data_IF_195155787029
#
_entry.id   IF_195155787029
#
_cell.length_a   1.000
_cell.length_b   1.000
_cell.length_c   1.000
_cell.angle_alpha   90.00
_cell.angle_beta   90.00
_cell.angle_gamma   90.00
#
_symmetry.space_group_name_H-M   'P 1'
#
loop_
_entity.id
_entity.type
_entity.pdbx_description
1 polymer ?
#
# COMPACT_ATOMS: atom_id res chain seq x y z
N UNK A 1 16.43 14.13 5.71
CA UNK A 1 16.01 12.73 5.48
C UNK A 1 14.56 12.16 5.56
N UNK A 2 14.06 12.56 4.69
CA UNK A 2 12.50 12.41 4.49
C UNK A 2 12.62 10.67 4.41
N UNK A 3 11.86 10.09 4.61
CA UNK A 3 11.65 8.61 4.84
C UNK A 3 10.60 8.56 3.80
N UNK A 4 10.72 8.12 2.70
CA UNK A 4 10.03 7.94 1.13
C UNK A 4 8.71 6.72 1.35
N UNK A 5 8.14 6.25 2.69
CA UNK A 5 7.64 5.53 2.85
C UNK A 5 6.68 5.26 4.06
N UNK A 6 5.53 5.61 4.23
CA UNK A 6 4.40 5.53 5.66
C UNK A 6 3.71 4.53 5.69
N UNK A 7 4.46 3.19 6.39
CA UNK A 7 4.06 2.28 7.03
C UNK A 7 3.19 2.37 8.39
N UNK A 8 2.31 1.78 8.15
CA UNK A 8 1.47 1.35 9.05
C UNK A 8 1.37 -0.23 9.46
N UNK A 9 1.77 0.01 10.70
CA UNK A 9 1.69 -1.83 11.60
C UNK A 9 0.58 -1.96 11.60
N UNK A 10 -0.03 -3.28 11.38
CA UNK A 10 -1.29 -4.01 11.49
C UNK A 10 -0.60 -5.20 12.68
N UNK A 11 -1.16 -5.33 13.50
CA UNK A 11 -0.89 -6.26 14.75
C UNK A 11 -2.17 -7.71 13.99
N UNK A 12 -1.85 -8.04 13.51
CA UNK A 12 -2.65 -9.21 13.11
C UNK A 12 -2.08 -10.89 12.99
N UNK A 13 -2.22 -11.80 13.48
CA UNK A 13 -2.18 -13.22 13.62
C UNK A 13 -2.39 -13.66 12.09
N UNK A 14 -1.47 -14.32 11.82
CA UNK A 14 -1.61 -15.39 10.65
C UNK A 14 -2.58 -16.15 10.75
N UNK A 15 -2.91 -17.00 11.56
CA UNK A 15 -4.15 -17.86 11.86
C UNK A 15 -5.30 -17.16 11.63
N UNK A 16 -5.34 -16.45 12.08
CA UNK A 16 -7.03 -14.94 12.03
C UNK A 16 -7.03 -14.88 10.85
N UNK A 17 -6.54 -14.95 9.53
CA UNK A 17 -6.77 -14.17 8.49
C UNK A 17 -7.32 -15.18 7.81
N UNK A 18 -8.47 -14.83 6.74
CA UNK A 18 -9.21 -15.27 5.88
C UNK A 18 -9.00 -14.84 4.85
N UNK A 19 -8.48 -16.58 4.10
CA UNK A 19 -8.29 -16.39 2.65
C UNK A 19 -9.70 -16.46 1.66
N UNK A 20 -8.98 -15.93 0.19
CA UNK A 20 -8.26 -15.23 -0.11
C UNK A 20 -7.74 -13.98 -0.06
N UNK A 21 -6.43 -12.98 0.23
CA UNK A 21 -5.88 -12.44 0.40
C UNK A 21 -6.02 -11.78 -1.10
N UNK A 22 -6.65 -9.71 -0.38
CA UNK A 22 -6.70 -9.29 -1.86
C UNK A 22 -5.71 -7.54 -1.92
N UNK A 23 -4.97 -7.78 -2.80
CA UNK A 23 -4.21 -6.37 -3.01
C UNK A 23 -4.83 -5.34 -3.70
N UNK A 24 -5.07 -4.02 -2.69
CA UNK A 24 -5.85 -2.80 -3.38
C UNK A 24 -4.78 -1.98 -3.70
N UNK A 25 -4.71 -1.58 -5.16
CA UNK A 25 -3.38 -0.22 -5.61
C UNK A 25 -4.17 0.90 -5.94
N UNK A 26 -4.33 1.79 -5.29
CA UNK A 26 -4.78 3.36 -5.85
C UNK A 26 -3.34 3.99 -6.19
N UNK A 27 -3.24 4.40 -7.47
CA UNK A 27 -2.37 5.33 -8.05
C UNK A 27 -3.07 7.22 -7.99
N UNK A 28 -2.54 7.46 -7.48
CA UNK A 28 -2.84 8.94 -7.64
C UNK A 28 -1.52 9.60 -7.66
N UNK A 29 -1.99 11.34 -7.91
CA UNK A 29 -0.48 11.86 -8.62
C UNK A 29 0.60 12.14 -7.47
N UNK A 30 0.57 12.29 -6.14
CA UNK A 30 1.60 11.86 -5.30
C UNK A 30 1.69 11.44 -4.58
N UNK A 31 1.28 10.17 -5.09
CA UNK A 31 1.71 8.95 -3.40
C UNK A 31 0.67 7.74 -4.44
N UNK A 32 1.28 6.57 -4.64
CA UNK A 32 0.47 5.22 -4.56
C UNK A 32 0.33 4.85 -3.42
N UNK A 33 -0.97 4.02 -3.08
CA UNK A 33 -1.65 3.36 -2.08
C UNK A 33 -1.69 2.14 -1.93
N UNK A 34 -1.33 1.48 -1.04
CA UNK A 34 -1.39 0.36 -1.39
C UNK A 34 -1.59 -0.63 0.02
N UNK A 35 -2.78 -1.41 -0.01
CA UNK A 35 -3.36 -1.92 1.01
C UNK A 35 -3.12 -3.79 0.28
N UNK A 36 -3.39 -4.14 1.74
CA UNK A 36 -3.43 -5.85 1.80
C UNK A 36 -4.96 -6.15 2.65
N UNK A 37 -5.88 -6.83 2.36
CA UNK A 37 -6.95 -7.28 2.99
C UNK A 37 -7.53 -8.60 2.70
N UNK A 38 -7.90 -9.57 3.92
CA UNK A 38 -8.14 -10.64 3.99
C UNK A 38 -10.27 -10.68 3.43
N UNK A 39 -10.61 -11.74 3.26
CA UNK A 39 -11.57 -12.24 3.07
C UNK A 39 -12.81 -11.35 3.64
N UNK A 40 -12.63 -11.03 4.69
CA UNK A 40 -13.27 -10.04 5.79
C UNK A 40 -13.93 -8.62 5.61
N UNK A 41 -12.19 -8.29 4.52
CA UNK A 41 -12.14 -6.88 4.56
C UNK A 41 -10.93 -6.60 5.55
N UNK A 42 -10.75 -6.82 6.28
CA UNK A 42 -9.59 -7.15 7.34
C UNK A 42 -8.21 -6.25 7.20
N UNK A 43 -7.74 -5.04 6.87
CA UNK A 43 -6.51 -4.55 6.53
C UNK A 43 -5.52 -5.36 7.43
N UNK A 44 -4.36 -5.72 6.53
CA UNK A 44 -3.48 -6.94 6.97
C UNK A 44 -2.09 -5.68 6.60
N UNK A 45 -2.34 -4.99 5.58
CA UNK A 45 -0.92 -3.93 5.59
C UNK A 45 -1.41 -2.94 4.80
N UNK A 46 -0.64 -1.38 5.06
CA UNK A 46 -1.09 -0.71 4.21
C UNK A 46 0.36 0.05 4.27
N UNK A 47 0.81 0.19 3.05
CA UNK A 47 1.89 1.42 2.71
C UNK A 47 1.26 2.64 1.75
N UNK A 48 2.26 3.74 1.98
CA UNK A 48 2.15 4.41 1.35
C UNK A 48 3.41 4.79 0.37
N UNK A 49 3.91 4.88 -0.98
CA UNK A 49 4.94 5.76 -1.77
C UNK A 49 4.37 6.77 -2.30
N UNK A 50 5.96 7.61 -2.72
CA UNK A 50 6.04 8.62 -3.37
C UNK A 50 5.71 8.31 -4.60
N UNK A 51 4.76 9.33 -5.88
CA UNK A 51 4.85 8.75 -7.29
C UNK A 51 5.75 9.94 -8.14
N UNK A 52 7.00 10.18 -7.09
CA UNK A 52 7.87 11.30 -7.92
C UNK A 52 7.49 12.13 -9.13
N UNK A 53 6.13 12.85 -8.86
CA UNK A 53 5.80 13.41 -9.99
C UNK A 53 6.72 14.47 -10.28
N UNK A 54 7.67 15.49 -9.86
CA UNK A 54 8.52 16.10 -10.00
C UNK A 54 8.95 15.50 -11.54
N UNK A 55 9.47 14.29 -11.44
CA UNK A 55 10.05 13.54 -12.38
C UNK A 55 9.69 13.54 -14.24
N UNK A 56 8.17 14.11 -13.81
CA UNK A 56 7.79 14.04 -15.30
C UNK A 56 6.89 12.37 -15.81
N UNK A 57 6.52 12.49 -16.62
CA UNK A 57 5.87 11.18 -17.12
C UNK A 57 6.91 9.99 -17.74
N UNK A 58 8.01 11.08 -18.72
CA UNK A 58 9.11 10.33 -19.68
C UNK A 58 9.99 9.50 -18.69
N UNK A 59 10.06 9.62 -17.13
CA UNK A 59 10.55 8.64 -15.81
C UNK A 59 9.92 7.32 -15.84
N UNK A 60 8.27 7.51 -16.19
CA UNK A 60 7.67 6.27 -15.92
C UNK A 60 8.06 5.16 -16.39
N UNK A 61 8.67 4.20 -15.95
CA UNK A 61 8.75 2.79 -16.62
C UNK A 61 7.60 1.59 -16.97
#
# INVERSE_FOLDING_TARGET
MLTDSEQQSFDVSVTDVKLPIYAGIDVGGTGIKIGIVDDNGRVLAYQRILTHQEKGPEDGV
#
